data_IF_046886208950
#
_entry.id   IF_046886208950
#
_cell.length_a   1.000
_cell.length_b   1.000
_cell.length_c   1.000
_cell.angle_alpha   90.00
_cell.angle_beta   90.00
_cell.angle_gamma   90.00
#
_symmetry.space_group_name_H-M   'P 1'
#
loop_
_entity.id
_entity.type
_entity.pdbx_description
1 polymer ?
#
# COMPACT_ATOMS: atom_id res chain seq x y z
N UNK A 1 12.60 6.85 20.84
CA UNK A 1 12.35 5.39 20.79
C UNK A 1 13.01 5.12 19.77
N UNK A 2 13.90 3.33 20.15
CA UNK A 2 14.66 2.86 19.14
C UNK A 2 13.47 2.35 17.97
N UNK A 3 14.05 1.87 16.85
CA UNK A 3 13.41 0.91 16.02
C UNK A 3 13.34 -0.33 16.64
N UNK A 4 14.72 -0.52 16.66
CA UNK A 4 15.27 -1.97 16.90
C UNK A 4 13.93 -3.22 17.50
N UNK A 5 13.14 -2.83 18.43
CA UNK A 5 12.11 -3.85 19.21
C UNK A 5 11.26 -3.77 17.86
N UNK A 6 10.43 -2.77 17.95
CA UNK A 6 9.16 -2.97 16.41
C UNK A 6 9.88 -4.04 15.40
N UNK A 7 10.96 -3.22 14.88
CA UNK A 7 11.49 -4.60 13.58
C UNK A 7 11.49 -5.82 14.44
N UNK A 8 12.14 -5.89 15.26
CA UNK A 8 12.28 -7.11 15.44
C UNK A 8 10.71 -8.47 16.23
N UNK A 9 10.07 -7.62 16.58
CA UNK A 9 8.49 -7.80 16.71
C UNK A 9 8.25 -8.58 15.13
N UNK A 10 7.72 -7.26 14.32
CA UNK A 10 7.92 -7.35 13.06
C UNK A 10 8.07 -8.50 12.38
N UNK A 11 9.91 -8.73 12.25
CA UNK A 11 10.51 -9.65 11.63
C UNK A 11 9.98 -11.21 12.22
N UNK A 12 9.43 -11.14 13.64
CA UNK A 12 8.55 -12.50 14.34
C UNK A 12 7.33 -12.48 14.09
N UNK A 13 6.29 -11.64 12.99
CA UNK A 13 5.11 -12.10 13.22
C UNK A 13 4.23 -11.02 14.22
N UNK A 14 5.30 -10.54 15.10
CA UNK A 14 4.35 -10.06 16.64
C UNK A 14 3.62 -9.08 16.50
N UNK A 15 2.84 -8.34 15.82
CA UNK A 15 2.12 -7.44 15.06
C UNK A 15 0.43 -7.64 14.96
N UNK A 16 -0.49 -6.58 15.02
CA UNK A 16 -1.78 -6.73 14.99
C UNK A 16 -1.70 -7.30 13.10
N UNK A 17 -2.22 -8.31 12.98
CA UNK A 17 -3.00 -9.02 11.96
C UNK A 17 -1.10 -9.92 11.53
N UNK A 18 -0.07 -9.96 11.91
CA UNK A 18 1.05 -10.41 11.35
C UNK A 18 0.48 -12.28 11.52
N UNK A 19 1.49 -12.57 10.85
CA UNK A 19 2.82 -12.42 10.33
C UNK A 19 2.17 -11.21 8.98
N UNK A 20 3.37 -10.81 8.54
CA UNK A 20 2.97 -9.69 6.98
C UNK A 20 2.75 -11.09 5.49
N UNK A 21 3.90 -11.79 5.48
CA UNK A 21 4.26 -12.43 4.65
C UNK A 21 2.92 -13.51 4.27
N UNK A 22 2.11 -14.40 4.98
CA UNK A 22 1.58 -15.27 5.13
C UNK A 22 -0.17 -14.52 4.57
N UNK A 23 -0.60 -13.18 5.37
CA UNK A 23 -1.43 -12.38 4.54
C UNK A 23 -1.12 -11.61 3.63
N UNK A 24 0.24 -11.11 3.05
CA UNK A 24 0.41 -11.19 1.82
C UNK A 24 0.03 -11.78 0.43
N UNK A 25 0.89 -13.40 1.20
CA UNK A 25 0.10 -14.58 -0.27
C UNK A 25 -0.73 -15.06 0.09
N UNK A 26 -1.05 -15.25 1.46
CA UNK A 26 -2.86 -15.62 1.31
C UNK A 26 -3.97 -15.14 0.11
N UNK A 27 -3.95 -13.38 0.12
CA UNK A 27 -4.15 -12.63 -1.10
C UNK A 27 -3.97 -12.85 -2.53
N UNK A 28 -2.43 -12.97 -2.72
CA UNK A 28 -1.72 -13.16 -3.82
C UNK A 28 -2.86 -14.53 -4.55
N UNK A 29 -1.91 -16.04 -3.68
CA UNK A 29 -2.61 -16.74 -3.80
C UNK A 29 -4.24 -16.69 -4.35
N UNK A 30 -4.89 -15.80 -3.43
CA UNK A 30 -6.62 -16.01 -3.58
C UNK A 30 -6.77 -15.45 -4.95
N UNK A 31 -6.07 -13.98 -5.36
CA UNK A 31 -5.84 -13.37 -6.93
C UNK A 31 -5.64 -14.40 -7.97
N UNK A 32 -4.84 -15.25 -8.00
CA UNK A 32 -4.35 -16.19 -8.53
C UNK A 32 -5.82 -16.96 -8.82
N UNK A 33 -6.38 -17.61 -8.20
CA UNK A 33 -7.42 -18.47 -8.59
C UNK A 33 -8.65 -17.95 -8.37
N UNK A 34 -8.60 -16.75 -8.22
CA UNK A 34 -10.26 -15.89 -8.56
C UNK A 34 -9.99 -14.40 -9.20
N UNK A 35 -9.23 -14.39 -10.29
CA UNK A 35 -9.06 -13.17 -10.96
C UNK A 35 -10.29 -12.21 -11.08
N UNK A 36 -11.08 -12.88 -11.19
CA UNK A 36 -12.61 -12.20 -11.27
C UNK A 36 -13.41 -11.34 -9.86
N UNK A 37 -12.72 -12.35 -9.13
CA UNK A 37 -13.00 -11.77 -7.72
C UNK A 37 -12.77 -11.32 -6.69
N UNK A 38 -10.65 -11.29 -6.71
CA UNK A 38 -9.71 -10.67 -6.27
C UNK A 38 -8.94 -10.18 -6.91
N UNK A 39 -9.02 -8.48 -6.79
CA UNK A 39 -8.59 -7.70 -8.03
C UNK A 39 -6.88 -7.70 -6.11
N UNK A 40 -5.71 -7.79 -6.97
CA UNK A 40 -4.53 -7.77 -6.06
C UNK A 40 -3.99 -6.56 -6.74
N UNK A 41 -3.49 -5.27 -5.74
CA UNK A 41 -2.61 -4.05 -6.14
C UNK A 41 -1.51 -4.25 -5.16
N UNK A 42 -0.37 -3.57 -5.81
CA UNK A 42 0.67 -3.18 -5.17
C UNK A 42 0.56 -1.95 -4.84
N UNK A 43 1.42 -1.26 -3.77
CA UNK A 43 1.20 0.55 -3.21
C UNK A 43 2.44 0.82 -4.67
N UNK A 44 3.17 0.55 -4.66
CA UNK A 44 4.07 1.01 -5.71
C UNK A 44 4.18 1.37 -7.26
N UNK A 45 3.10 0.08 -6.95
CA UNK A 45 2.10 0.27 -9.28
C UNK A 45 1.26 1.31 -8.74
N UNK A 46 0.89 1.81 -7.51
CA UNK A 46 -0.13 3.06 -7.69
C UNK A 46 0.24 4.24 -7.65
N UNK A 47 1.78 4.35 -7.11
CA UNK A 47 2.24 5.38 -7.23
C UNK A 47 3.47 5.60 -8.31
N UNK A 48 3.29 4.81 -9.17
CA UNK A 48 4.09 4.69 -10.51
C UNK A 48 3.14 5.36 -11.31
N UNK A 49 1.85 4.72 -11.80
CA UNK A 49 0.93 4.90 -12.74
C UNK A 49 -0.81 5.15 -11.79
N UNK A 50 -1.03 5.79 -11.35
CA UNK A 50 -2.10 5.99 -10.60
C UNK A 50 -3.46 5.94 -12.02
N UNK A 51 -3.50 6.33 -12.65
CA UNK A 51 -4.35 6.82 -14.04
C UNK A 51 -4.61 5.20 -14.59
N UNK A 52 -3.90 4.24 -14.60
CA UNK A 52 -3.45 2.78 -15.33
C UNK A 52 -4.22 1.84 -14.19
N UNK A 53 -3.90 2.05 -12.71
CA UNK A 53 -4.31 1.76 -11.65
C UNK A 53 -6.12 2.09 -11.43
N UNK A 54 -6.22 3.17 -11.71
CA UNK A 54 -7.58 3.89 -11.65
C UNK A 54 -8.01 3.09 -12.62
N UNK A 55 -8.29 2.85 -13.78
CA UNK A 55 -8.88 2.20 -14.68
C UNK A 55 -9.37 0.48 -14.68
N UNK A 56 -8.06 -0.02 -14.07
CA UNK A 56 -7.30 -1.51 -13.39
C UNK A 56 -9.05 -1.91 -12.57
N UNK A 57 -8.83 -1.00 -11.46
CA UNK A 57 -10.04 -0.77 -10.36
C UNK A 57 -11.44 -0.67 -11.37
N UNK A 58 -12.09 0.60 -11.84
CA UNK A 58 -12.93 0.31 -12.64
C UNK A 58 -13.43 -0.95 -13.22
N UNK A 59 -12.64 -1.01 -14.37
CA UNK A 59 -12.86 -2.49 -15.31
C UNK A 59 -12.86 -3.93 -14.56
N UNK A 60 -12.22 -3.83 -13.52
CA UNK A 60 -12.00 -4.77 -12.36
C UNK A 60 -13.88 -4.84 -11.34
N UNK A 61 -14.60 -3.60 -11.39
CA UNK A 61 -15.51 -3.73 -10.59
C UNK A 61 -16.98 -3.47 -11.53
N UNK A 62 -16.23 -3.76 -12.58
CA UNK A 62 -17.65 -3.94 -14.05
C UNK A 62 -18.09 -2.46 -14.58
N UNK A 63 -17.43 -1.48 -14.37
CA UNK A 63 -17.53 0.07 -14.66
C UNK A 63 -16.21 0.32 -15.99
N UNK A 64 -15.77 -0.06 -16.53
CA UNK A 64 -14.84 0.29 -17.74
C UNK A 64 -14.83 1.64 -18.11
N UNK A 65 -14.07 2.83 -18.28
CA UNK A 65 -14.36 4.12 -18.94
C UNK A 65 -14.22 3.75 -20.36
N UNK A 66 -15.35 4.51 -20.62
CA UNK A 66 -15.69 4.89 -22.28
C UNK A 66 -14.50 5.88 -22.88
N UNK A 67 -14.38 5.33 -24.00
CA UNK A 67 -13.28 6.27 -24.56
C UNK A 67 -13.63 7.92 -24.42
N UNK A 68 -14.81 8.67 -24.58
CA UNK A 68 -15.08 9.55 -23.95
C UNK A 68 -14.90 10.07 -22.49
N UNK A 69 -15.02 9.09 -21.88
CA UNK A 69 -14.86 9.52 -20.46
C UNK A 69 -13.10 9.65 -20.41
N UNK A 70 -12.37 8.90 -20.70
CA UNK A 70 -11.13 9.17 -21.00
C UNK A 70 -10.50 10.26 -21.12
N UNK A 71 -11.03 10.60 -22.45
CA UNK A 71 -10.79 11.97 -23.46
C UNK A 71 -11.42 13.01 -22.66
N UNK A 72 -12.15 12.77 -21.87
CA UNK A 72 -13.02 14.43 -21.12
C UNK A 72 -12.22 14.07 -19.53
N UNK A 73 -11.35 13.70 -19.47
CA UNK A 73 -10.32 13.05 -18.27
C UNK A 73 -10.79 12.91 -16.61
N UNK A 74 -11.50 12.19 -16.87
CA UNK A 74 -12.38 11.37 -15.44
C UNK A 74 -11.84 10.22 -14.73
N UNK A 75 -11.13 9.88 -15.74
CA UNK A 75 -9.96 8.80 -14.92
C UNK A 75 -8.59 9.69 -13.99
N UNK A 76 -8.18 10.83 -14.46
CA UNK A 76 -7.30 12.14 -14.29
C UNK A 76 -7.95 12.96 -12.59
N UNK A 77 -9.60 13.07 -13.45
CA UNK A 77 -10.39 13.89 -12.15
C UNK A 77 -10.38 12.87 -10.70
N UNK A 78 -10.87 11.37 -11.06
CA UNK A 78 -10.75 10.66 -9.97
C UNK A 78 -9.29 10.49 -9.11
N UNK A 79 -8.52 10.18 -10.28
CA UNK A 79 -7.03 9.98 -9.29
C UNK A 79 -6.46 11.23 -8.55
N UNK A 80 -6.99 12.87 -9.04
CA UNK A 80 -6.76 13.91 -8.20
C UNK A 80 -7.70 13.86 -7.03
N UNK A 81 -8.67 13.51 -7.34
CA UNK A 81 -9.55 13.74 -6.02
C UNK A 81 -9.46 12.84 -4.81
N UNK A 82 -8.79 11.47 -5.01
CA UNK A 82 -8.24 10.70 -4.42
C UNK A 82 -6.83 10.61 -3.83
N UNK A 83 -5.97 11.59 -4.12
CA UNK A 83 -4.80 11.99 -4.36
C UNK A 83 -4.44 11.87 -3.16
N UNK A 84 -3.00 12.10 -2.65
CA UNK A 84 -2.74 11.62 -1.42
C UNK A 84 -2.77 13.47 -0.61
N UNK A 85 -2.23 14.44 -1.65
CA UNK A 85 -2.01 15.70 -1.51
C UNK A 85 -3.18 16.19 -1.02
N UNK A 86 -4.82 15.78 -1.98
CA UNK A 86 -6.15 16.60 -2.32
C UNK A 86 -6.54 15.90 -0.12
N UNK A 87 -6.51 14.74 -0.22
CA UNK A 87 -7.11 13.98 0.73
C UNK A 87 -6.74 13.96 2.40
N UNK A 88 -5.15 14.32 2.10
CA UNK A 88 -4.55 14.77 3.79
C UNK A 88 -4.93 15.97 3.94
N UNK A 89 -5.34 17.40 2.75
CA UNK A 89 -5.73 18.34 3.08
C UNK A 89 -7.15 19.13 3.61
N UNK A 90 -8.26 17.58 3.35
CA UNK A 90 -9.50 17.84 3.53
C UNK A 90 -9.60 18.12 5.26
N UNK A 91 -10.30 18.90 5.14
CA UNK A 91 -10.97 19.87 7.01
C UNK A 91 -10.87 18.33 7.70
N UNK A 92 -11.90 17.38 7.39
CA UNK A 92 -12.24 16.19 7.98
C UNK A 92 -11.27 15.42 7.75
N UNK A 93 -9.96 15.16 7.60
CA UNK A 93 -8.80 14.66 7.61
C UNK A 93 -8.01 15.44 8.25
N UNK A 94 -8.05 16.63 8.15
CA UNK A 94 -6.78 17.40 9.58
C UNK A 94 -7.34 17.29 11.18
N UNK A 95 -9.02 17.43 11.16
CA UNK A 95 -9.40 17.79 12.22
C UNK A 95 -10.14 16.29 12.84
N UNK A 96 -10.11 16.21 14.31
CA UNK A 96 -11.18 15.34 15.15
C UNK A 96 -10.17 13.93 15.22
N UNK A 97 -10.76 13.08 15.82
CA UNK A 97 -9.79 11.85 16.33
C UNK A 97 -11.34 10.41 16.04
N UNK A 98 -10.27 8.99 15.68
CA UNK A 98 -11.29 8.02 15.37
C UNK A 98 -11.27 7.73 16.97
N UNK A 99 -12.43 7.52 17.89
CA UNK A 99 -12.83 7.09 19.06
C UNK A 99 -13.61 5.76 19.30
N UNK A 100 -12.14 4.70 18.35
CA UNK A 100 -12.58 3.48 18.64
C UNK A 100 -11.20 3.24 19.37
N UNK A 101 -11.21 1.69 19.81
CA UNK A 101 -9.75 0.64 20.17
C UNK A 101 -8.73 1.76 20.59
N UNK A 102 -8.48 2.18 19.53
CA UNK A 102 -6.97 2.94 19.30
C UNK A 102 -7.23 4.71 19.18
N UNK A 103 -7.68 5.73 19.95
CA UNK A 103 -7.62 7.01 19.78
C UNK A 103 -6.37 6.95 19.36
N UNK A 104 -7.19 7.59 17.47
CA UNK A 104 -5.85 8.22 16.48
C UNK A 104 -6.60 9.50 16.05
N UNK A 105 -5.81 10.32 15.94
CA UNK A 105 -6.33 11.61 14.92
C UNK A 105 -6.35 11.23 13.52
N UNK A 106 -7.47 12.09 13.18
CA UNK A 106 -7.55 11.94 11.50
C UNK A 106 -6.18 12.37 10.79
N UNK A 107 -5.43 13.32 11.13
CA UNK A 107 -3.88 13.55 10.65
C UNK A 107 -2.84 12.60 10.75
N UNK A 108 -3.18 11.62 11.74
CA UNK A 108 -2.30 10.90 11.44
C UNK A 108 -2.42 9.23 10.68
N UNK A 109 -3.41 9.50 10.34
CA UNK A 109 -3.29 8.64 8.66
C UNK A 109 -2.51 9.19 7.75
N UNK A 110 -2.18 10.20 7.41
CA UNK A 110 -1.44 11.03 6.49
C UNK A 110 -0.40 11.40 6.66
N UNK A 111 1.03 10.52 6.70
CA UNK A 111 2.36 10.85 7.27
C UNK A 111 2.90 11.52 6.13
N UNK A 112 3.64 10.73 5.05
CA UNK A 112 4.39 11.28 3.62
C UNK A 112 4.04 10.55 2.72
N UNK A 113 3.16 9.44 2.64
CA UNK A 113 3.07 8.65 0.84
C UNK A 113 3.92 8.51 -0.31
N UNK A 114 5.35 8.42 0.09
CA UNK A 114 6.59 8.25 -0.16
C UNK A 114 7.21 6.85 -0.49
N UNK A 115 7.46 6.42 -1.49
CA UNK A 115 7.97 4.88 -1.74
C UNK A 115 9.30 5.05 -1.40
N UNK A 116 9.75 3.93 -0.40
CA UNK A 116 11.32 4.35 0.01
C UNK A 116 11.76 5.00 1.15
N UNK A 117 10.79 5.58 1.73
CA UNK A 117 11.01 6.37 2.99
C UNK A 117 11.44 5.53 4.14
N UNK A 118 11.87 4.59 4.27
CA UNK A 118 12.31 3.63 5.28
C UNK A 118 13.97 3.62 5.08
N UNK A 119 14.23 4.00 4.05
CA UNK A 119 16.00 4.37 4.82
C UNK A 119 16.22 5.64 5.35
N UNK A 120 15.47 5.88 5.69
CA UNK A 120 15.59 7.40 6.96
C UNK A 120 15.21 6.88 8.35
N UNK A 121 14.86 5.61 8.53
CA UNK A 121 14.75 4.90 9.87
C UNK A 121 15.05 3.94 9.68
N UNK A 122 15.50 2.93 8.85
CA UNK A 122 16.14 1.83 8.96
C UNK A 122 17.80 1.86 8.98
N UNK A 123 18.93 1.21 9.83
CA UNK A 123 20.14 0.91 9.29
C UNK A 123 20.25 0.31 7.70
N UNK A 124 21.18 0.06 7.35
CA UNK A 124 21.82 -0.71 5.99
C UNK A 124 21.50 -2.54 6.51
N UNK A 125 22.32 -2.80 7.91
CA UNK A 125 22.22 -4.01 8.46
C UNK A 125 20.20 -4.45 8.92
N UNK A 126 19.80 -3.83 9.44
CA UNK A 126 18.27 -3.81 9.33
C UNK A 126 17.47 -3.97 8.19
N UNK A 127 17.44 -3.26 6.92
CA UNK A 127 17.07 -3.35 5.64
C UNK A 127 17.61 -4.44 5.10
N UNK A 128 18.61 -4.92 4.97
CA UNK A 128 20.00 -6.08 4.23
C UNK A 128 18.80 -7.10 5.37
N UNK A 129 18.55 -7.42 6.55
CA UNK A 129 17.90 -8.43 7.17
C UNK A 129 16.31 -8.42 6.38
N UNK A 130 16.22 -7.35 6.59
CA UNK A 130 14.42 -7.41 6.09
C UNK A 130 14.03 -8.13 4.43
N UNK A 131 15.11 -7.64 3.95
CA UNK A 131 15.48 -8.23 2.35
C UNK A 131 15.70 -9.47 2.33
N UNK A 132 16.37 -9.95 3.11
CA UNK A 132 16.46 -11.48 2.67
C UNK A 132 15.53 -12.17 3.61
N UNK A 133 14.38 -11.37 4.99
CA UNK A 133 13.92 -12.16 5.09
C UNK A 133 12.55 -11.89 3.86
N UNK A 134 12.09 -10.98 3.18
CA UNK A 134 11.16 -11.18 2.16
C UNK A 134 11.77 -11.68 0.99
N UNK A 135 12.98 -12.23 0.81
CA UNK A 135 13.32 -12.93 -0.21
C UNK A 135 12.73 -14.61 0.27
N UNK A 136 13.55 -15.04 1.49
CA UNK A 136 13.11 -16.08 1.64
C UNK A 136 11.39 -16.56 2.21
N UNK A 137 10.67 -15.73 2.50
CA UNK A 137 9.11 -15.18 2.80
C UNK A 137 8.34 -15.29 0.94
N UNK A 138 8.52 -14.61 0.21
CA UNK A 138 7.99 -14.59 -0.61
C UNK A 138 8.55 -14.86 -2.59
N UNK A 139 10.21 -15.24 -2.28
CA UNK A 139 10.71 -15.72 -3.53
C UNK A 139 10.25 -16.55 -4.57
N UNK A 140 9.78 -17.37 -3.60
CA UNK A 140 9.32 -18.64 -4.54
C UNK A 140 7.44 -18.83 -5.17
N UNK A 141 7.01 -17.66 -4.77
CA UNK A 141 5.53 -17.13 -4.89
C UNK A 141 5.41 -16.44 -6.29
N UNK A 142 6.33 -16.23 -6.81
CA UNK A 142 5.95 -15.23 -7.74
C UNK A 142 5.57 -13.66 -7.33
N UNK A 143 5.07 -13.52 -6.21
CA UNK A 143 4.69 -12.18 -5.68
C UNK A 143 6.65 -11.11 -6.08
N UNK A 144 6.72 -10.42 -6.51
CA UNK A 144 7.52 -9.42 -6.98
C UNK A 144 6.81 -8.29 -5.65
N UNK A 145 7.30 -7.51 -4.92
CA UNK A 145 7.32 -6.14 -4.57
C UNK A 145 8.87 -5.49 -5.04
N UNK A 146 8.26 -4.32 -5.23
CA UNK A 146 9.44 -3.24 -5.72
C UNK A 146 9.76 -2.66 -4.19
N UNK A 147 11.24 -3.05 -3.84
CA UNK A 147 12.06 -2.79 -2.59
C UNK A 147 12.61 -1.41 -3.09
N UNK A 148 12.66 -0.62 -3.87
CA UNK A 148 13.52 0.39 -4.37
C UNK A 148 14.34 1.17 -3.30
N UNK A 149 15.24 0.58 -3.08
CA UNK A 149 17.08 1.82 -2.36
C UNK A 149 17.30 2.29 -3.73
N UNK A 150 16.96 3.61 -3.74
CA UNK A 150 17.88 4.74 -4.49
C UNK A 150 19.53 3.95 -4.07
#
# INVERSE_FOLDING_TARGET
MSIDVPLEEFCQGIHPYGPLWDHCLGYWDASLKNPQKVLFLKYEDLKKDINSSVKKIADFLGYPFSAEEEEAGFVEEIAMLCSFENLKNLDCNKEGEIHAAYRAKHSSFFRKAEVGDWVNVLTPSMANRLENLFQEKLGESGLTLEINSN
#
